data_IF_912219978962
#
_entry.id   IF_912219978962
#
_cell.length_a   1.000
_cell.length_b   1.000
_cell.length_c   1.000
_cell.angle_alpha   90.00
_cell.angle_beta   90.00
_cell.angle_gamma   90.00
#
_symmetry.space_group_name_H-M   'P 1'
#
loop_
_entity.id
_entity.type
_entity.pdbx_description
1 polymer ?
#
# COMPACT_ATOMS: atom_id res chain seq x y z
N UNK A 1 -10.10 -8.56 6.55
CA UNK A 1 -9.63 -8.44 7.66
C UNK A 1 -9.24 -7.14 7.92
N UNK A 2 -10.10 -6.08 8.75
CA UNK A 2 -9.85 -4.12 8.70
C UNK A 2 -10.56 -3.88 9.89
N UNK A 3 -10.50 -2.53 9.59
CA UNK A 3 -11.03 -1.55 11.05
C UNK A 3 -12.29 -1.15 10.69
N UNK A 4 -13.72 -1.51 10.98
CA UNK A 4 -14.83 -0.95 11.30
C UNK A 4 -15.39 0.14 12.09
N UNK A 5 -16.05 1.52 11.40
CA UNK A 5 -15.89 2.29 12.64
C UNK A 5 -17.39 2.60 12.13
N UNK A 6 -17.99 3.23 12.69
CA UNK A 6 -19.18 4.26 12.13
C UNK A 6 -19.14 5.60 12.86
N UNK A 7 -19.49 6.54 11.98
CA UNK A 7 -19.24 7.97 12.02
C UNK A 7 -21.01 8.95 11.87
N UNK A 8 -22.16 9.11 12.40
CA UNK A 8 -23.05 9.42 12.24
C UNK A 8 -23.64 8.37 11.23
N UNK A 9 -24.36 8.60 10.05
CA UNK A 9 -25.13 7.79 9.04
C UNK A 9 -23.84 6.96 8.90
N UNK A 10 -22.73 7.06 8.28
CA UNK A 10 -22.01 6.47 7.70
C UNK A 10 -20.55 5.43 8.04
N UNK A 11 -21.49 3.94 7.18
CA UNK A 11 -20.11 3.06 8.08
C UNK A 11 -19.17 3.21 6.91
N UNK A 12 -17.49 2.96 7.59
CA UNK A 12 -16.44 2.86 6.85
C UNK A 12 -15.78 1.36 7.19
N UNK A 13 -15.10 0.94 5.94
CA UNK A 13 -14.46 -0.10 6.59
C UNK A 13 -12.90 -0.03 5.68
N UNK A 14 -11.91 0.14 7.05
CA UNK A 14 -10.29 0.68 6.74
C UNK A 14 -9.94 -1.45 6.42
N UNK A 15 -9.60 -1.67 5.22
CA UNK A 15 -8.94 -3.19 4.75
C UNK A 15 -7.65 -2.92 5.32
N UNK A 16 -7.45 -4.01 6.25
CA UNK A 16 -5.42 -3.87 6.70
C UNK A 16 -4.70 -4.29 5.87
N UNK A 17 -4.87 -5.09 4.81
CA UNK A 17 -4.29 -5.25 4.19
C UNK A 17 -3.81 -4.24 3.12
N UNK A 18 -4.59 -3.64 2.29
CA UNK A 18 -4.26 -3.12 1.09
C UNK A 18 -4.05 -1.28 1.43
N UNK A 19 -4.62 -1.37 3.06
CA UNK A 19 -4.65 0.05 3.39
C UNK A 19 -5.57 1.21 3.04
N UNK A 20 -6.44 1.14 1.95
CA UNK A 20 -7.77 1.39 1.51
C UNK A 20 -8.80 1.52 2.13
N UNK A 21 -9.46 2.72 2.21
CA UNK A 21 -10.23 2.63 3.14
C UNK A 21 -11.93 2.89 2.37
N UNK A 22 -13.10 2.01 2.37
CA UNK A 22 -14.55 1.65 1.74
C UNK A 22 -15.61 1.72 2.60
N UNK A 23 -16.41 2.71 1.74
CA UNK A 23 -17.87 2.86 2.68
C UNK A 23 -18.56 2.01 2.38
N UNK A 24 -18.93 1.58 3.50
CA UNK A 24 -20.00 0.26 3.54
C UNK A 24 -21.49 0.33 3.29
N UNK A 25 -21.99 -0.66 2.43
CA UNK A 25 -23.48 -0.90 2.19
C UNK A 25 -24.40 -1.20 2.75
N UNK A 26 -25.28 -0.91 3.15
CA UNK A 26 -26.23 -1.08 3.71
C UNK A 26 -26.72 -2.43 3.21
N UNK A 27 -26.72 -3.38 4.38
CA UNK A 27 -27.51 -5.13 4.07
C UNK A 27 -27.42 -5.42 5.10
N UNK A 28 -28.31 -6.42 4.88
CA UNK A 28 -28.80 -7.27 6.23
C UNK A 28 -27.54 -8.20 7.11
N UNK A 29 -26.20 -8.09 6.30
CA UNK A 29 -25.47 -9.08 6.73
C UNK A 29 -24.56 -7.61 7.27
N UNK A 30 -24.52 -6.44 6.62
CA UNK A 30 -23.99 -5.14 7.61
C UNK A 30 -24.47 -4.65 8.63
N UNK A 31 -25.69 -5.23 8.79
CA UNK A 31 -26.51 -4.91 10.34
C UNK A 31 -26.12 -5.97 11.03
N UNK A 32 -26.01 -6.89 10.97
CA UNK A 32 -24.90 -7.42 11.63
C UNK A 32 -23.78 -7.32 12.37
N UNK A 33 -22.58 -6.76 11.15
CA UNK A 33 -21.59 -6.20 11.28
C UNK A 33 -21.73 -5.18 12.36
N UNK A 34 -22.46 -4.01 12.02
CA UNK A 34 -23.58 -2.98 12.93
C UNK A 34 -22.98 -3.40 14.41
N UNK A 35 -24.02 -4.47 14.75
CA UNK A 35 -24.49 -4.39 15.92
C UNK A 35 -23.28 -5.09 16.92
N UNK A 36 -22.48 -5.89 16.03
CA UNK A 36 -21.56 -6.72 16.72
C UNK A 36 -20.09 -5.51 16.95
N UNK A 37 -20.32 -4.72 16.28
CA UNK A 37 -19.31 -3.29 16.60
C UNK A 37 -20.02 -2.08 17.15
N UNK A 38 -21.29 -2.03 17.87
CA UNK A 38 -21.78 -1.39 18.59
C UNK A 38 -21.70 -1.98 20.10
N UNK A 39 -21.33 -3.31 20.12
CA UNK A 39 -21.11 -4.00 21.46
C UNK A 39 -19.94 -3.92 21.47
N UNK A 40 -18.93 -3.81 20.58
CA UNK A 40 -17.50 -3.76 21.25
C UNK A 40 -16.78 -2.66 21.22
N UNK A 41 -17.43 -1.80 20.98
CA UNK A 41 -16.49 -0.63 20.61
C UNK A 41 -15.99 -0.10 21.80
N UNK A 42 -15.14 0.71 22.45
CA UNK A 42 -14.78 1.32 23.43
C UNK A 42 -15.51 2.47 23.83
N UNK A 43 -15.73 3.33 23.02
CA UNK A 43 -15.96 4.80 22.38
C UNK A 43 -16.60 4.49 21.13
N UNK A 44 -17.46 5.89 21.16
CA UNK A 44 -18.14 6.15 19.68
C UNK A 44 -17.38 6.96 19.13
N UNK A 45 -17.66 6.05 17.58
CA UNK A 45 -16.69 6.42 16.76
C UNK A 45 -15.24 5.61 16.79
N UNK A 46 -14.91 5.01 17.99
CA UNK A 46 -14.00 4.02 18.07
C UNK A 46 -13.68 2.84 17.04
N UNK A 47 -12.59 2.55 16.25
CA UNK A 47 -13.06 1.13 15.25
C UNK A 47 -12.63 -0.04 15.89
N UNK A 48 -12.90 -1.08 15.93
CA UNK A 48 -13.19 -2.13 16.04
C UNK A 48 -12.62 -2.79 14.55
N UNK A 49 -11.78 -4.03 15.09
CA UNK A 49 -11.16 -5.05 14.29
C UNK A 49 -12.46 -6.09 13.79
N UNK A 50 -12.39 -5.88 12.51
CA UNK A 50 -13.44 -7.50 12.11
C UNK A 50 -12.92 -7.78 10.83
N UNK A 51 -13.25 -9.01 11.10
CA UNK A 51 -12.98 -10.44 9.87
C UNK A 51 -14.24 -10.12 9.34
N UNK A 52 -14.61 -9.96 8.39
CA UNK A 52 -15.73 -9.77 7.07
C UNK A 52 -15.35 -10.72 5.76
N UNK A 53 -16.44 -11.66 5.23
CA UNK A 53 -16.54 -11.71 3.92
C UNK A 53 -17.38 -11.09 3.40
N UNK A 54 -16.81 -10.10 2.06
CA UNK A 54 -16.92 -8.79 1.31
C UNK A 54 -16.92 -8.59 0.17
N UNK A 55 -17.39 -8.51 -0.89
CA UNK A 55 -17.10 -7.53 -2.25
C UNK A 55 -17.37 -6.37 -2.54
N UNK A 56 -16.29 -5.89 -3.14
CA UNK A 56 -16.32 -4.49 -3.54
C UNK A 56 -17.12 -4.44 -4.82
N UNK A 57 -18.31 -3.39 -4.61
CA UNK A 57 -19.53 -3.20 -5.85
C UNK A 57 -19.16 -1.76 -6.22
N UNK A 58 -19.45 -1.00 -7.34
CA UNK A 58 -19.06 -0.10 -7.73
C UNK A 58 -20.89 0.47 -7.52
N UNK A 59 -20.78 1.23 -6.52
CA UNK A 59 -22.20 2.20 -6.84
C UNK A 59 -22.22 3.73 -5.98
N UNK A 60 -23.51 4.51 -6.56
CA UNK A 60 -23.45 5.68 -6.73
C UNK A 60 -24.05 6.03 -5.39
N UNK A 61 -23.22 6.62 -4.24
CA UNK A 61 -24.00 7.20 -3.14
C UNK A 61 -25.41 7.71 -3.35
N UNK A 62 -26.18 7.05 -2.44
CA UNK A 62 -27.89 7.59 -3.05
C UNK A 62 -28.14 7.52 -4.44
N UNK A 63 -27.85 6.57 -5.49
CA UNK A 63 -28.51 6.78 -6.42
C UNK A 63 -27.81 7.96 -7.10
N UNK A 64 -27.29 8.81 -6.68
CA UNK A 64 -26.69 10.06 -7.73
C UNK A 64 -24.96 10.43 -7.60
N UNK A 65 -24.59 10.86 -8.38
CA UNK A 65 -22.94 11.20 -8.51
C UNK A 65 -22.55 10.00 -9.04
N UNK A 66 -21.08 9.82 -9.43
CA UNK A 66 -20.10 8.96 -9.92
C UNK A 66 -20.30 7.89 -9.41
N UNK A 67 -20.25 6.18 -9.77
CA UNK A 67 -19.87 4.99 -8.73
C UNK A 67 -18.68 5.16 -8.62
N UNK A 68 -18.43 5.14 -7.04
CA UNK A 68 -17.30 4.62 -6.19
C UNK A 68 -17.27 3.21 -5.73
N UNK A 69 -16.14 2.69 -5.30
CA UNK A 69 -16.08 1.16 -4.83
C UNK A 69 -16.82 1.39 -3.55
N UNK A 70 -17.55 0.59 -3.16
CA UNK A 70 -18.38 0.40 -1.42
C UNK A 70 -18.15 -1.22 -1.63
N UNK A 71 -18.04 -1.25 -0.18
CA UNK A 71 -17.96 -2.56 0.17
C UNK A 71 -19.39 -3.34 0.64
N UNK A 72 -19.61 -4.12 0.06
CA UNK A 72 -21.12 -4.96 0.60
C UNK A 72 -20.66 -6.47 1.13
N UNK A 73 -21.07 -6.46 2.19
CA UNK A 73 -20.81 -7.33 3.51
C UNK A 73 -21.80 -8.54 3.09
N UNK A 74 -20.76 -9.72 2.94
CA UNK A 74 -21.67 -11.10 2.64
C UNK A 74 -21.95 -11.72 3.81
N UNK A 75 -20.89 -11.86 4.83
CA UNK A 75 -21.07 -12.61 6.12
C UNK A 75 -19.89 -11.96 7.18
N UNK A 76 -20.46 -11.85 8.69
CA UNK A 76 -19.30 -11.29 9.34
C UNK A 76 -18.92 -13.11 10.12
N UNK A 77 -17.49 -12.95 10.15
CA UNK A 77 -16.76 -13.85 10.50
C UNK A 77 -16.36 -13.56 12.33
N UNK A 78 -15.82 -12.60 12.73
CA UNK A 78 -15.28 -12.17 14.04
C UNK A 78 -14.99 -10.62 13.77
N UNK A 79 -15.46 -10.27 15.43
CA UNK A 79 -14.94 -9.49 16.14
C UNK A 79 -13.90 -8.97 17.00
N UNK A 80 -12.87 -8.44 17.18
CA UNK A 80 -11.97 -8.42 18.31
C UNK A 80 -11.97 -6.59 18.89
N UNK A 81 -12.83 -6.32 20.04
CA UNK A 81 -12.45 -5.41 20.49
C UNK A 81 -11.30 -5.04 20.81
N UNK A 82 -10.69 -3.40 21.05
CA UNK A 82 -9.26 -2.75 21.36
C UNK A 82 -8.72 -3.94 20.63
N UNK A 83 -8.33 -4.94 19.59
CA UNK A 83 -8.01 -5.37 18.35
C UNK A 83 -7.78 -3.93 17.65
N UNK A 84 -6.27 -3.29 17.07
CA UNK A 84 -5.78 -2.49 16.03
C UNK A 84 -5.90 -3.01 14.78
N UNK A 85 -5.48 -2.52 13.78
CA UNK A 85 -4.75 -3.22 13.08
C UNK A 85 -3.55 -3.02 13.37
N UNK A 86 -3.01 -4.22 13.98
CA UNK A 86 -1.78 -5.02 13.93
C UNK A 86 -1.71 -4.56 12.59
N UNK A 87 -0.83 -3.76 12.30
CA UNK A 87 0.06 -3.76 11.06
C UNK A 87 0.60 -5.12 11.33
N UNK A 88 1.20 -6.61 10.71
CA UNK A 88 1.77 -7.42 10.93
C UNK A 88 3.35 -6.51 11.38
N UNK A 89 3.54 -6.52 12.66
CA UNK A 89 4.14 -5.53 13.31
C UNK A 89 5.86 -7.25 13.96
N UNK A 90 4.87 -8.01 13.13
CA UNK A 90 5.71 -8.95 13.53
C UNK A 90 6.58 -10.34 12.08
N UNK A 91 5.79 -9.59 11.19
CA UNK A 91 6.68 -10.14 9.98
C UNK A 91 6.97 -8.47 8.33
N UNK A 92 6.79 -7.10 8.70
CA UNK A 92 7.02 -7.13 8.25
C UNK A 92 8.40 -6.81 8.11
N UNK A 93 8.68 -6.77 6.83
CA UNK A 93 10.21 -6.53 6.32
C UNK A 93 11.10 -5.49 6.87
N UNK A 94 12.52 -5.37 7.18
CA UNK A 94 12.85 -3.87 7.29
C UNK A 94 12.21 -3.10 6.21
N UNK A 95 12.55 -1.59 5.87
CA UNK A 95 13.00 -1.21 4.98
C UNK A 95 14.17 -0.88 4.17
N UNK A 96 15.05 -0.85 4.86
CA UNK A 96 16.47 -1.40 4.91
C UNK A 96 17.17 -2.85 5.19
N UNK A 97 18.06 -2.83 4.27
CA UNK A 97 18.32 -4.37 3.82
C UNK A 97 17.69 -4.77 3.33
N UNK A 98 16.66 -4.82 2.72
CA UNK A 98 15.39 -5.73 2.00
C UNK A 98 15.70 -5.18 0.17
N UNK A 99 14.95 -5.92 0.18
CA UNK A 99 15.47 -5.99 -1.89
C UNK A 99 13.86 -6.00 -2.35
N UNK A 100 13.42 -4.77 -2.28
CA UNK A 100 12.09 -4.07 -2.87
C UNK A 100 11.84 -4.37 -4.39
N UNK A 101 11.04 -5.56 -4.88
CA UNK A 101 10.96 -5.49 -6.41
C UNK A 101 9.83 -4.62 -6.93
N UNK A 102 9.83 -3.74 -7.66
CA UNK A 102 8.72 -2.97 -8.78
C UNK A 102 7.65 -3.59 -9.05
N UNK A 103 6.46 -3.32 -8.31
CA UNK A 103 5.29 -3.84 -9.00
C UNK A 103 3.97 -3.09 -9.57
N UNK A 104 4.19 -1.91 -9.40
CA UNK A 104 3.98 -0.95 -9.79
C UNK A 104 4.51 0.68 -9.83
N UNK A 105 4.00 1.62 -10.72
CA UNK A 105 4.64 2.51 -11.20
C UNK A 105 3.23 3.70 -11.84
N UNK A 106 3.02 4.53 -10.86
CA UNK A 106 2.24 5.39 -10.73
C UNK A 106 0.76 4.60 -11.44
N UNK A 107 0.12 3.53 -10.97
CA UNK A 107 -0.74 2.78 -10.97
C UNK A 107 -1.00 1.74 -12.25
N UNK A 108 0.35 1.56 -12.78
CA UNK A 108 0.36 0.86 -13.82
C UNK A 108 1.22 -0.45 -12.82
N UNK A 109 0.74 -1.68 -13.58
CA UNK A 109 1.19 -2.65 -13.04
C UNK A 109 2.84 -2.75 -14.19
N UNK A 110 4.20 -2.90 -13.45
CA UNK A 110 5.19 -3.18 -13.97
C UNK A 110 5.27 -4.97 -14.54
N UNK A 111 5.25 -5.19 -15.67
CA UNK A 111 5.53 -6.82 -15.89
C UNK A 111 6.84 -6.75 -16.52
N UNK A 112 8.00 -7.41 -15.82
CA UNK A 112 9.54 -7.26 -16.51
C UNK A 112 8.98 -8.91 -17.05
N UNK A 113 9.25 -8.71 -18.46
CA UNK A 113 9.34 -9.55 -19.90
C UNK A 113 10.37 -10.75 -19.09
N UNK A 114 11.58 -9.96 -18.65
CA UNK A 114 12.64 -10.98 -18.16
C UNK A 114 12.64 -11.17 -16.97
N UNK A 115 12.33 -11.94 -16.44
CA UNK A 115 12.88 -12.04 -14.41
C UNK A 115 14.01 -11.66 -13.93
N UNK A 116 14.79 -11.87 -14.82
CA UNK A 116 16.63 -11.35 -14.48
C UNK A 116 16.84 -9.52 -14.90
N UNK A 117 15.40 -8.87 -15.57
CA UNK A 117 15.17 -7.64 -15.29
C UNK A 117 14.49 -7.26 -14.48
N UNK A 118 14.23 -8.01 -13.43
CA UNK A 118 12.49 -7.24 -12.37
C UNK A 118 13.24 -6.07 -12.18
N UNK A 119 13.13 -5.07 -11.77
CA UNK A 119 13.70 -3.85 -11.24
C UNK A 119 13.45 -3.79 -10.44
N UNK A 120 14.39 -3.20 -9.48
CA UNK A 120 13.78 -3.65 -7.51
C UNK A 120 15.39 -2.59 -7.20
N UNK A 121 15.16 -2.53 -5.73
CA UNK A 121 15.75 -1.25 -4.95
C UNK A 121 16.35 -1.95 -3.53
N UNK A 122 17.33 -1.90 -3.04
CA UNK A 122 17.39 -1.93 -2.04
C UNK A 122 18.13 -0.72 -0.67
N UNK A 123 17.66 -0.45 0.09
CA UNK A 123 18.38 0.57 1.16
C UNK A 123 19.28 0.01 1.92
N UNK A 124 20.40 0.74 1.61
CA UNK A 124 22.29 0.01 2.25
C UNK A 124 21.92 1.13 3.75
N UNK A 125 22.04 0.98 4.88
CA UNK A 125 21.83 1.61 6.03
C UNK A 125 23.00 2.63 6.73
N UNK A 126 24.30 1.45 6.06
CA UNK A 126 25.68 1.83 6.27
C UNK A 126 25.94 3.02 5.82
N UNK A 127 25.76 3.79 4.94
CA UNK A 127 26.23 4.52 3.72
C UNK A 127 25.05 5.63 3.24
N UNK A 128 23.99 5.49 3.58
CA UNK A 128 22.51 6.14 3.49
C UNK A 128 22.48 5.74 2.15
N UNK A 129 22.90 5.13 1.30
CA UNK A 129 23.01 4.55 -0.37
C UNK A 129 21.29 3.94 -0.71
N UNK A 130 20.87 4.32 -1.89
CA UNK A 130 19.98 3.56 -2.70
C UNK A 130 20.84 2.72 -3.47
N UNK A 131 20.61 1.47 -4.10
CA UNK A 131 21.36 0.76 -4.76
C UNK A 131 20.18 -0.56 -5.60
N UNK A 132 20.16 -0.43 -6.97
CA UNK A 132 19.41 -1.08 -7.45
C UNK A 132 19.16 -1.81 -8.80
N UNK A 133 18.26 -2.05 -9.63
CA UNK A 133 18.11 -1.80 -11.04
C UNK A 133 16.85 -1.44 -11.12
N UNK A 134 17.18 -0.50 -12.49
CA UNK A 134 16.05 -0.14 -13.43
C UNK A 134 15.34 -0.82 -14.79
N UNK A 135 15.83 -2.48 -14.57
CA UNK A 135 15.56 -2.75 -15.37
C UNK A 135 16.47 -3.45 -16.47
N UNK A 136 16.96 -2.25 -17.18
CA UNK A 136 18.38 -2.41 -17.88
C UNK A 136 19.66 -1.44 -17.50
N UNK A 137 19.23 -0.69 -16.51
CA UNK A 137 20.74 -0.31 -15.38
C UNK A 137 20.24 -0.32 -14.48
N UNK A 138 21.74 0.01 -13.57
CA UNK A 138 21.82 -0.23 -12.47
C UNK A 138 21.73 1.01 -11.64
N UNK A 139 21.05 0.54 -10.95
CA UNK A 139 20.45 2.57 -10.24
C UNK A 139 21.36 2.95 -8.71
N UNK A 140 21.92 3.37 -8.82
CA UNK A 140 23.10 4.28 -7.64
C UNK A 140 21.85 5.39 -7.29
N UNK A 141 22.06 5.90 -5.53
CA UNK A 141 21.95 7.51 -5.06
C UNK A 141 22.44 7.23 -3.90
N UNK A 142 21.95 8.59 -3.23
CA UNK A 142 21.60 8.87 -1.83
C UNK A 142 20.26 8.35 -1.46
N UNK A 143 19.75 8.56 -0.18
CA UNK A 143 18.76 8.59 0.68
C UNK A 143 18.97 9.54 1.85
N UNK A 144 17.55 10.27 2.18
CA UNK A 144 17.55 10.87 3.88
C UNK A 144 16.38 9.96 4.20
N UNK A 145 16.17 9.68 5.48
CA UNK A 145 15.40 8.68 6.08
C UNK A 145 15.07 9.58 7.34
N UNK A 146 13.83 9.82 7.84
CA UNK A 146 13.66 10.55 9.38
C UNK A 146 11.84 10.38 9.45
N UNK A 147 11.70 9.42 9.91
CA UNK A 147 10.55 8.41 10.93
C UNK A 147 10.03 8.05 9.34
N UNK A 148 8.40 8.83 8.85
CA UNK A 148 7.95 8.36 7.74
C UNK A 148 8.25 9.44 6.65
N UNK A 149 9.18 9.85 6.42
CA UNK A 149 9.86 10.42 5.42
C UNK A 149 11.14 9.59 4.60
N UNK A 150 10.92 9.42 3.35
CA UNK A 150 11.90 8.80 3.04
C UNK A 150 12.14 10.10 1.67
N UNK A 151 13.24 10.45 1.34
CA UNK A 151 13.57 11.48 -0.02
C UNK A 151 14.90 10.66 -0.61
N UNK A 152 14.71 10.57 -2.37
CA UNK A 152 16.00 10.36 -2.35
C UNK A 152 16.80 11.82 -3.24
N UNK A 153 18.18 11.38 -3.38
CA UNK A 153 18.85 12.21 -3.96
C UNK A 153 19.27 12.03 -4.75
N UNK A 154 20.24 12.73 -5.53
CA UNK A 154 20.70 12.36 -6.95
C UNK A 154 21.24 10.81 -7.19
N UNK A 155 19.67 10.39 -7.74
CA UNK A 155 20.18 8.92 -9.10
C UNK A 155 20.65 9.43 -9.58
N UNK A 156 22.06 7.96 -10.57
CA UNK A 156 22.32 8.01 -11.27
C UNK A 156 22.55 6.85 -11.36
N UNK A 157 22.31 6.27 -13.01
CA UNK A 157 22.27 5.23 -13.78
C UNK A 157 23.36 4.96 -14.93
N UNK A 158 23.60 3.22 -14.85
CA UNK A 158 24.27 3.51 -15.77
C UNK A 158 23.46 3.72 -17.41
N UNK A 159 24.77 3.64 -18.40
CA UNK A 159 24.57 4.46 -19.53
C UNK A 159 24.26 2.90 -20.39
N UNK A 160 23.58 1.91 -19.90
CA UNK A 160 23.80 0.88 -20.89
C UNK A 160 22.03 0.78 -21.93
N UNK A 161 22.20 0.50 -23.15
CA UNK A 161 20.69 1.04 -24.35
C UNK A 161 20.51 -0.44 -23.99
N UNK A 162 19.06 -0.90 -23.70
CA UNK A 162 18.39 -1.62 -23.75
C UNK A 162 17.23 -1.66 -24.93
N UNK A 163 17.34 -2.83 -25.81
CA UNK A 163 16.30 -2.64 -26.84
C UNK A 163 14.76 -2.39 -26.45
N UNK A 164 14.45 -2.93 -25.31
CA UNK A 164 13.16 -2.87 -24.15
C UNK A 164 13.06 -2.10 -22.85
N UNK A 165 12.48 -1.35 -22.57
CA UNK A 165 12.62 -1.00 -21.06
C UNK A 165 13.29 -0.14 -20.74
N UNK A 166 13.59 1.15 -21.48
CA UNK A 166 14.29 2.23 -21.50
C UNK A 166 13.05 2.98 -20.84
N UNK A 167 11.98 3.36 -21.37
CA UNK A 167 11.08 4.33 -20.74
C UNK A 167 10.67 3.66 -19.24
N UNK A 168 10.14 2.55 -19.04
CA UNK A 168 9.96 2.35 -17.82
C UNK A 168 10.75 2.82 -16.64
N UNK A 169 12.22 2.66 -17.40
CA UNK A 169 13.36 2.82 -16.20
C UNK A 169 13.22 4.37 -15.73
N UNK A 170 12.97 5.15 -16.95
CA UNK A 170 12.84 6.46 -17.01
C UNK A 170 11.95 7.48 -16.30
N UNK A 171 10.84 6.87 -16.20
CA UNK A 171 9.50 6.72 -15.19
C UNK A 171 9.93 6.68 -14.15
N UNK A 172 10.50 5.67 -13.53
CA UNK A 172 10.95 4.78 -12.63
C UNK A 172 12.10 5.84 -12.11
N UNK A 173 13.08 6.31 -12.38
CA UNK A 173 13.72 7.25 -12.02
C UNK A 173 12.95 8.95 -11.56
N UNK A 174 12.16 9.06 -12.68
CA UNK A 174 11.57 10.03 -12.35
C UNK A 174 10.92 10.04 -11.02
N UNK A 175 10.15 9.07 -11.12
CA UNK A 175 8.99 8.96 -9.83
C UNK A 175 9.51 8.53 -8.19
N UNK A 176 11.07 8.40 -8.77
CA UNK A 176 12.11 8.13 -6.89
C UNK A 176 12.16 9.66 -6.70
N UNK A 177 12.90 10.69 -7.54
CA UNK A 177 12.74 12.13 -7.56
C UNK A 177 11.70 13.01 -6.41
N UNK A 178 10.30 12.20 -6.77
CA UNK A 178 9.04 13.00 -6.33
C UNK A 178 9.04 12.16 -5.48
N UNK A 179 9.75 11.12 -4.97
CA UNK A 179 9.21 10.20 -3.25
C UNK A 179 9.43 11.57 -2.18
N UNK A 180 8.30 11.28 -1.28
CA UNK A 180 8.55 12.21 0.29
C UNK A 180 7.73 11.19 1.41
N UNK A 181 7.51 10.35 1.04
CA UNK A 181 7.01 9.74 2.06
C UNK A 181 6.93 8.14 1.60
N UNK A 182 7.13 7.07 2.86
CA UNK A 182 6.94 5.87 2.55
C UNK A 182 6.22 5.05 3.38
N UNK A 183 5.59 3.55 3.60
CA UNK A 183 4.72 2.63 4.27
C UNK A 183 5.37 1.21 4.03
N UNK A 184 5.38 0.49 5.32
CA UNK A 184 5.64 -0.81 4.87
C UNK A 184 4.07 -1.12 5.51
N UNK A 185 3.50 -2.65 4.61
CA UNK A 185 2.38 -3.12 4.87
C UNK A 185 2.23 -4.51 4.43
N UNK A 186 3.16 -5.29 5.71
CA UNK A 186 3.47 -6.64 5.66
C UNK A 186 4.35 -6.52 4.76
N UNK A 187 4.55 -7.38 3.43
CA UNK A 187 6.04 -7.47 2.67
C UNK A 187 5.55 -6.36 1.57
N UNK A 188 4.99 -5.43 1.61
CA UNK A 188 4.86 -4.24 0.22
C UNK A 188 5.36 -3.17 1.03
N UNK A 189 6.02 -2.57 -0.11
CA UNK A 189 6.53 -1.00 0.30
C UNK A 189 5.70 -0.36 -0.66
N UNK A 190 4.76 0.67 -0.42
CA UNK A 190 4.08 1.60 -0.86
C UNK A 190 5.03 3.54 -0.82
N UNK A 191 5.54 3.92 -1.45
CA UNK A 191 6.30 5.20 -1.62
C UNK A 191 4.91 5.97 -2.00
N UNK A 192 4.83 7.12 -1.56
CA UNK A 192 4.30 8.38 -1.67
C UNK A 192 4.84 9.80 -2.29
N UNK A 193 3.81 10.61 -2.75
CA UNK A 193 5.17 11.67 -3.12
C UNK A 193 4.21 12.49 -2.10
N UNK A 194 4.81 14.18 -2.58
CA UNK A 194 4.62 15.12 -1.09
C UNK A 194 3.08 15.25 -1.26
N UNK A 195 2.58 14.73 -1.88
CA UNK A 195 0.63 15.37 -2.54
C UNK A 195 0.19 14.08 -1.28
N UNK A 196 0.85 12.76 -1.17
CA UNK A 196 0.12 11.77 -0.90
C UNK A 196 -0.03 10.53 -1.87
N UNK A 197 0.03 11.19 -3.18
CA UNK A 197 -0.76 10.21 -3.98
C UNK A 197 0.85 9.32 -4.22
N UNK A 198 0.23 7.66 -3.72
CA UNK A 198 1.71 6.25 -4.27
C UNK A 198 1.86 6.32 -5.75
N UNK A 199 2.73 6.61 -6.09
CA UNK A 199 3.73 6.80 -7.01
C UNK A 199 4.82 5.44 -7.13
N UNK A 200 5.04 4.59 -6.45
CA UNK A 200 5.57 3.17 -6.64
C UNK A 200 5.00 2.32 -5.15
N UNK A 201 4.93 0.98 -6.13
CA UNK A 201 4.75 0.01 -5.12
C UNK A 201 5.97 -1.25 -5.21
N UNK A 202 5.65 -1.75 -4.30
CA UNK A 202 6.95 -2.97 -4.68
C UNK A 202 6.91 -3.81 -3.53
N UNK A 203 7.25 -5.36 -4.07
CA UNK A 203 7.41 -6.78 -3.06
C UNK A 203 8.58 -6.70 -2.53
N UNK A 204 8.39 -7.05 -1.65
CA UNK A 204 9.65 -7.86 -0.82
C UNK A 204 10.12 -9.04 -0.85
N UNK A 205 11.49 -9.16 -1.50
CA UNK A 205 11.73 -10.28 -1.48
C UNK A 205 12.54 -10.75 -0.34
N UNK A 206 11.49 -11.86 0.21
CA UNK A 206 12.29 -12.31 1.48
C UNK A 206 13.91 -12.94 1.37
N UNK A 207 14.54 -12.84 1.71
CA UNK A 207 16.12 -13.44 2.24
C UNK A 207 15.37 -14.99 1.97
N UNK A 208 15.90 -15.89 1.15
CA UNK A 208 16.40 -17.18 1.03
C UNK A 208 17.52 -17.85 2.24
#
# INVERSE_FOLDING_TARGET
>A
RGLYRTQADAASFFDCTSGDQFPVLDSAAGAALQRAYLAARAAPGAPVLATIEARIVARAPEGRGAPRPMLEVDRLVAVAPQAQCEAAASDSVPLENTTWKLVALRGQAVTAADPMRQPHLVLQPEQHRVGGSGGCNRITGGYTLAGDRLTFGRTAATMMACAEGMAQERAFLDALSTVARWRIEGQRLALSDARGDVVLRFDAVAPR
#
